data_IF_878857391099
#
_entry.id   IF_878857391099
#
_cell.length_a   1.000
_cell.length_b   1.000
_cell.length_c   1.000
_cell.angle_alpha   90.00
_cell.angle_beta   90.00
_cell.angle_gamma   90.00
#
_symmetry.space_group_name_H-M   'P 1'
#
loop_
_entity.id
_entity.type
_entity.pdbx_description
1 polymer ?
#
# COMPACT_ATOMS: atom_id res chain seq x y z
N UNK A 1 -34.50 15.81 -21.93
CA UNK A 1 -33.13 15.25 -22.42
C UNK A 1 -32.26 15.66 -21.54
N UNK A 2 -31.95 15.14 -20.35
CA UNK A 2 -30.76 15.39 -18.98
C UNK A 2 -29.84 15.08 -19.34
N UNK A 3 -28.47 15.45 -19.91
CA UNK A 3 -27.25 14.90 -20.08
C UNK A 3 -27.11 15.44 -18.67
N UNK A 4 -26.99 14.14 -17.95
CA UNK A 4 -25.94 14.17 -16.61
C UNK A 4 -24.51 13.88 -17.04
N UNK A 5 -24.10 15.34 -16.58
CA UNK A 5 -22.54 15.53 -16.50
C UNK A 5 -22.21 14.81 -15.77
N UNK A 6 -21.81 13.98 -15.83
CA UNK A 6 -20.47 12.98 -14.94
C UNK A 6 -19.67 13.85 -14.93
N UNK A 7 -19.34 14.49 -13.40
CA UNK A 7 -18.06 14.87 -13.04
C UNK A 7 -17.15 14.24 -13.13
N UNK A 8 -16.22 13.53 -13.93
CA UNK A 8 -15.36 13.32 -14.32
C UNK A 8 -14.14 14.01 -13.30
N UNK A 9 -13.92 13.95 -11.85
CA UNK A 9 -13.35 14.43 -10.96
C UNK A 9 -11.40 13.95 -11.31
N UNK A 10 -10.88 14.88 -12.24
CA UNK A 10 -9.88 14.79 -12.76
C UNK A 10 -8.61 15.10 -11.18
N UNK A 11 -7.56 14.25 -11.07
CA UNK A 11 -6.57 14.11 -10.01
C UNK A 11 -5.57 14.80 -10.67
N UNK A 12 -5.47 16.15 -9.58
CA UNK A 12 -4.21 16.74 -10.64
C UNK A 12 -3.02 16.11 -9.72
N UNK A 13 -1.65 16.04 -9.86
CA UNK A 13 -0.75 15.91 -8.92
C UNK A 13 0.61 16.35 -9.59
N UNK A 14 1.06 17.76 -8.96
CA UNK A 14 2.46 18.80 -9.15
C UNK A 14 3.16 18.08 -8.47
N UNK A 15 4.23 18.12 -9.35
CA UNK A 15 5.64 16.99 -8.78
C UNK A 15 6.89 18.43 -8.92
N UNK A 16 7.81 19.17 -7.79
CA UNK A 16 8.59 19.93 -7.93
C UNK A 16 9.90 19.65 -7.76
N UNK A 17 10.76 19.53 -8.47
CA UNK A 17 12.38 19.55 -7.77
C UNK A 17 12.63 20.67 -6.59
N UNK A 18 13.07 20.14 -5.44
CA UNK A 18 12.94 21.15 -4.66
C UNK A 18 14.37 20.95 -3.82
N UNK A 19 15.18 19.55 -4.45
CA UNK A 19 16.46 19.72 -3.19
C UNK A 19 17.49 18.97 -3.88
N UNK A 20 18.62 19.16 -4.37
CA UNK A 20 19.56 18.69 -4.98
C UNK A 20 19.24 18.41 -6.87
N UNK A 21 19.76 17.79 -7.22
CA UNK A 21 19.68 16.58 -8.31
C UNK A 21 18.08 16.02 -8.34
N UNK A 22 18.17 15.25 -7.78
CA UNK A 22 17.01 14.59 -7.51
C UNK A 22 15.92 14.49 -6.40
N UNK A 23 16.04 15.33 -5.81
CA UNK A 23 14.75 15.85 -4.77
C UNK A 23 13.57 16.21 -4.93
N UNK A 24 12.46 15.58 -5.24
CA UNK A 24 11.58 16.00 -5.68
C UNK A 24 10.42 15.69 -4.57
N UNK A 25 9.28 17.14 -4.74
CA UNK A 25 8.00 17.24 -3.43
C UNK A 25 6.88 17.09 -5.01
N UNK A 26 6.41 15.70 -4.17
CA UNK A 26 4.82 15.76 -5.00
C UNK A 26 3.46 16.40 -4.18
N UNK A 27 2.73 16.86 -4.75
CA UNK A 27 1.28 17.35 -4.31
C UNK A 27 0.33 17.26 -4.61
N UNK A 28 -1.04 16.82 -3.82
CA UNK A 28 -2.04 16.71 -4.11
C UNK A 28 -2.85 18.37 -4.40
N UNK A 29 -3.86 18.32 -4.58
CA UNK A 29 -5.12 19.00 -4.49
C UNK A 29 -5.28 19.65 -3.29
N UNK A 30 -5.23 18.77 -2.30
CA UNK A 30 -5.32 19.37 -0.73
C UNK A 30 -3.88 19.67 -0.05
N UNK A 31 -3.09 19.67 -0.68
CA UNK A 31 -1.87 20.29 -0.11
C UNK A 31 -0.81 19.39 0.81
N UNK A 32 -1.25 17.72 0.33
CA UNK A 32 -0.71 16.37 0.96
C UNK A 32 0.20 16.28 0.33
N UNK A 33 2.04 16.79 0.91
CA UNK A 33 3.26 16.11 0.55
C UNK A 33 3.98 14.93 0.38
N UNK A 34 4.62 14.61 -0.76
CA UNK A 34 5.38 13.53 -0.62
C UNK A 34 6.74 13.82 -1.17
N UNK A 35 7.84 13.33 -0.36
CA UNK A 35 9.19 13.91 -1.06
C UNK A 35 9.33 12.45 -1.19
N UNK A 36 10.41 12.63 -2.42
CA UNK A 36 10.92 11.80 -3.17
C UNK A 36 12.07 11.78 -4.04
N UNK A 37 12.73 10.67 -3.14
CA UNK A 37 14.32 10.98 -4.53
C UNK A 37 14.92 9.32 -4.90
N UNK A 38 16.24 9.56 -5.52
CA UNK A 38 16.58 8.57 -5.95
C UNK A 38 18.01 7.59 -4.89
N UNK A 39 18.36 6.71 -4.59
CA UNK A 39 19.62 6.19 -4.35
C UNK A 39 20.38 6.75 -3.65
N UNK A 40 21.39 7.00 -3.05
CA UNK A 40 22.89 7.76 -2.87
C UNK A 40 23.69 7.47 -4.26
N UNK A 41 23.53 5.94 -4.02
CA UNK A 41 24.16 5.73 -5.61
C UNK A 41 24.27 5.63 -6.41
N UNK A 42 22.79 6.44 -6.84
CA UNK A 42 22.61 6.70 -8.11
C UNK A 42 22.54 8.46 -8.34
N UNK A 43 23.16 9.02 -6.60
CA UNK A 43 23.83 10.52 -6.88
C UNK A 43 22.49 11.17 -6.52
N UNK A 44 21.25 10.29 -5.48
CA UNK A 44 20.19 11.04 -4.38
C UNK A 44 21.03 11.48 -2.96
N UNK A 45 20.50 11.93 -2.08
CA UNK A 45 20.61 12.38 -0.94
C UNK A 45 19.91 11.95 0.35
N UNK A 46 19.27 10.78 0.39
CA UNK A 46 17.69 10.71 1.22
C UNK A 46 17.24 11.31 1.57
N UNK A 47 16.93 12.51 0.78
CA UNK A 47 15.61 13.60 1.01
C UNK A 47 14.67 12.76 1.31
N UNK A 48 14.06 12.05 0.39
CA UNK A 48 12.68 11.06 -0.28
C UNK A 48 12.74 10.35 -0.07
N UNK A 49 11.51 9.68 -0.20
CA UNK A 49 11.10 7.94 -0.41
C UNK A 49 11.34 7.28 -2.06
N UNK A 50 12.10 6.44 -2.26
CA UNK A 50 12.11 5.93 -3.81
C UNK A 50 10.55 6.10 -4.49
N UNK A 51 10.37 6.76 -5.87
CA UNK A 51 9.48 5.89 -6.82
C UNK A 51 9.12 4.65 -6.60
N UNK A 52 9.33 3.54 -6.51
CA UNK A 52 8.85 2.47 -6.60
C UNK A 52 8.45 1.65 -5.12
N UNK A 53 8.92 2.90 -3.98
CA UNK A 53 8.44 2.58 -2.86
C UNK A 53 6.84 2.95 -2.64
N UNK A 54 6.67 3.69 -3.50
CA UNK A 54 5.50 4.40 -3.35
C UNK A 54 4.25 3.29 -3.74
N UNK A 55 4.71 2.84 -4.81
CA UNK A 55 3.83 1.78 -5.40
C UNK A 55 3.04 1.23 -3.72
N UNK A 56 4.43 0.28 -3.23
CA UNK A 56 4.16 -0.23 -2.00
C UNK A 56 3.21 0.69 -0.72
N UNK A 57 3.84 1.72 -0.67
CA UNK A 57 3.54 2.47 0.28
C UNK A 57 1.48 2.54 0.08
N UNK A 58 0.93 2.88 -0.76
CA UNK A 58 0.01 3.10 -1.95
C UNK A 58 -0.76 1.78 -1.62
N UNK A 59 0.10 0.28 -1.71
CA UNK A 59 -0.59 -0.82 -1.37
C UNK A 59 -1.51 -0.71 -0.10
N UNK A 60 -0.19 -0.42 0.75
CA UNK A 60 -0.42 -0.55 2.27
C UNK A 60 -1.56 -0.10 2.11
N UNK A 61 -1.27 1.78 2.11
CA UNK A 61 -2.41 2.55 2.47
C UNK A 61 -3.96 1.46 2.11
N UNK A 62 -4.22 1.76 0.58
CA UNK A 62 -5.51 1.04 -0.01
C UNK A 62 -5.91 -0.50 0.76
N UNK A 63 -5.02 -1.17 0.58
CA UNK A 63 -5.55 -2.47 1.87
C UNK A 63 -6.03 -1.73 3.02
N UNK A 64 -5.03 -1.28 4.11
CA UNK A 64 -5.49 -1.02 5.29
C UNK A 64 -6.50 -0.23 5.36
N UNK A 65 -7.19 0.95 4.88
CA UNK A 65 -8.46 1.48 4.21
C UNK A 65 -9.41 0.36 4.18
N UNK A 66 -9.28 -0.39 3.12
CA UNK A 66 -10.32 -2.04 3.29
C UNK A 66 -10.72 -2.14 4.27
N UNK A 67 -9.27 -2.62 4.92
CA UNK A 67 -9.39 -3.77 5.77
C UNK A 67 -10.37 -3.24 7.32
N UNK A 68 -9.95 -2.16 7.47
CA UNK A 68 -10.54 -1.16 9.03
C UNK A 68 -11.84 -0.96 8.29
N UNK A 69 -12.37 -0.74 6.94
CA UNK A 69 -13.59 -0.23 6.38
C UNK A 69 -14.80 -1.88 6.90
N UNK A 70 -14.24 -2.67 6.22
CA UNK A 70 -14.87 -4.05 6.73
C UNK A 70 -14.87 -4.64 8.02
N UNK A 71 -13.69 -4.20 8.65
CA UNK A 71 -13.77 -5.07 10.15
C UNK A 71 -15.04 -3.98 10.40
N UNK A 72 -14.79 -2.72 10.58
CA UNK A 72 -16.00 -1.50 11.31
C UNK A 72 -17.42 -2.31 10.98
N UNK A 73 -17.30 -2.25 9.37
CA UNK A 73 -18.87 -3.08 9.31
C UNK A 73 -19.29 -4.13 9.70
N UNK A 74 -18.70 -5.08 10.05
CA UNK A 74 -18.58 -6.12 10.83
C UNK A 74 -18.50 -5.78 12.64
N UNK A 75 -18.49 -5.03 13.35
CA UNK A 75 -18.79 -4.81 14.44
C UNK A 75 -17.69 -5.35 15.24
N UNK A 76 -16.34 -5.01 14.54
CA UNK A 76 -15.13 -5.78 14.93
C UNK A 76 -14.29 -4.36 15.82
N UNK A 77 -13.54 -4.17 17.17
CA UNK A 77 -12.70 -3.18 17.25
C UNK A 77 -11.39 -3.32 17.28
N UNK A 78 -10.93 -2.44 16.49
CA UNK A 78 -9.61 -2.32 15.61
C UNK A 78 -8.95 -1.15 16.28
N UNK A 79 -8.08 -1.40 17.65
CA UNK A 79 -7.33 -0.58 18.66
C UNK A 79 -5.98 0.06 17.97
N UNK A 80 -5.57 -0.67 16.79
CA UNK A 80 -4.39 -0.88 16.65
C UNK A 80 -3.99 -1.73 15.11
N UNK A 81 -3.84 -1.06 14.02
CA UNK A 81 -3.21 -1.66 12.52
C UNK A 81 -1.51 -1.54 12.38
N UNK A 82 -1.36 -2.64 12.21
CA UNK A 82 -0.09 -2.26 11.61
C UNK A 82 0.33 -2.95 10.20
N UNK A 83 0.81 -2.71 9.06
CA UNK A 83 0.72 -3.33 7.71
C UNK A 83 2.64 -3.55 7.40
N UNK A 84 3.40 -4.46 7.58
CA UNK A 84 4.47 -4.98 6.64
C UNK A 84 4.33 -4.93 5.86
N UNK A 85 5.26 -4.73 4.77
CA UNK A 85 5.48 -4.50 3.12
C UNK A 85 6.97 -4.91 2.49
N UNK A 86 7.32 -6.49 2.18
CA UNK A 86 7.97 -7.13 1.58
C UNK A 86 8.32 -6.95 0.39
N UNK A 87 8.82 -6.28 -0.56
CA UNK A 87 8.74 -6.61 -2.09
C UNK A 87 10.19 -6.94 -2.89
N UNK A 88 10.27 -7.92 -3.90
CA UNK A 88 11.42 -8.24 -5.00
C UNK A 88 10.64 -7.82 -6.15
N UNK A 89 12.08 -6.99 -6.65
CA UNK A 89 12.40 -6.74 -7.96
C UNK A 89 12.92 -7.28 -9.11
N UNK A 90 12.56 -7.42 -10.27
CA UNK A 90 13.43 -8.26 -11.21
C UNK A 90 15.05 -7.63 -10.71
N UNK A 91 15.81 -8.35 -11.56
CA UNK A 91 17.30 -7.90 -11.35
C UNK A 91 17.90 -8.44 -13.10
N UNK A 92 18.63 -7.31 -13.24
CA UNK A 92 19.45 -7.06 -14.22
C UNK A 92 18.67 -7.04 -15.39
N UNK A 93 17.07 -6.42 -15.02
CA UNK A 93 16.41 -6.15 -16.39
C UNK A 93 16.26 -4.23 -16.24
N UNK A 94 15.42 -3.96 -17.03
CA UNK A 94 15.32 -2.47 -17.22
C UNK A 94 13.58 -2.25 -18.38
N UNK A 95 12.82 -1.60 -17.91
CA UNK A 95 12.61 -1.21 -16.66
C UNK A 95 12.09 -2.76 -15.22
N UNK A 96 13.00 -2.07 -14.22
CA UNK A 96 12.79 -3.32 -12.98
C UNK A 96 11.30 -3.20 -12.88
N UNK A 97 10.40 -4.64 -12.81
CA UNK A 97 9.20 -3.99 -12.25
C UNK A 97 9.00 -5.47 -10.60
N UNK A 98 7.81 -4.87 -9.80
CA UNK A 98 7.60 -5.69 -8.83
C UNK A 98 7.37 -7.15 -8.95
N UNK A 99 8.25 -8.36 -8.96
CA UNK A 99 7.72 -9.64 -9.34
C UNK A 99 6.86 -10.12 -7.61
N UNK A 100 7.31 -9.58 -6.89
CA UNK A 100 6.42 -10.12 -6.08
C UNK A 100 6.34 -9.34 -4.81
N UNK A 101 5.43 -9.33 -3.60
CA UNK A 101 5.18 -8.87 -2.23
C UNK A 101 4.76 -9.75 -1.60
N UNK A 102 5.19 -9.40 -0.51
CA UNK A 102 4.39 -10.44 0.85
C UNK A 102 3.87 -9.13 2.00
N UNK A 103 3.31 -9.48 2.31
CA UNK A 103 2.08 -8.27 3.23
C UNK A 103 1.86 -9.25 4.58
N UNK A 104 2.32 -8.52 5.91
CA UNK A 104 1.81 -8.88 7.17
C UNK A 104 0.82 -8.10 7.71
N UNK A 105 -0.19 -8.13 7.63
CA UNK A 105 -1.21 -7.32 8.70
C UNK A 105 -1.13 -7.73 10.29
N UNK A 106 -0.82 -6.96 10.59
CA UNK A 106 -1.03 -6.90 12.58
C UNK A 106 -1.83 -5.75 13.14
N UNK A 107 -3.04 -6.71 13.41
CA UNK A 107 -4.28 -6.02 14.02
C UNK A 107 -4.01 -6.37 15.86
N UNK A 108 -4.81 -5.51 16.58
CA UNK A 108 -5.21 -5.43 17.73
C UNK A 108 -6.50 -5.09 18.34
N UNK A 109 -7.01 -5.92 19.31
CA UNK A 109 -8.69 -5.40 19.75
C UNK A 109 -8.79 -6.52 19.64
N UNK A 110 -10.93 -6.38 19.98
CA UNK A 110 -11.59 -7.16 20.09
C UNK A 110 -11.86 -7.85 18.55
N UNK A 111 -11.47 -8.35 18.03
CA UNK A 111 -11.32 -8.65 16.61
C UNK A 111 -11.37 -10.46 16.53
N UNK A 112 -12.49 -11.14 15.80
CA UNK A 112 -12.41 -12.24 15.20
C UNK A 112 -11.55 -12.83 14.33
N UNK A 113 -10.48 -13.61 14.67
CA UNK A 113 -9.32 -13.73 13.81
C UNK A 113 -9.77 -13.90 12.20
N UNK A 114 -10.75 -14.80 12.32
CA UNK A 114 -11.62 -15.19 10.56
C UNK A 114 -12.48 -14.15 10.09
N UNK A 115 -12.83 -13.38 10.32
CA UNK A 115 -13.12 -11.95 10.09
C UNK A 115 -12.35 -10.86 9.63
N UNK A 116 -11.08 -10.98 10.08
CA UNK A 116 -9.71 -10.51 10.24
C UNK A 116 -9.26 -11.00 8.62
N UNK A 117 -9.24 -12.44 9.03
CA UNK A 117 -8.92 -12.83 7.42
C UNK A 117 -9.45 -12.56 6.64
N UNK A 118 -10.54 -13.28 6.29
CA UNK A 118 -11.76 -12.62 5.45
C UNK A 118 -11.32 -11.06 5.22
N UNK A 119 -11.62 -10.10 5.51
CA UNK A 119 -11.43 -8.84 5.35
C UNK A 119 -10.03 -8.49 4.77
N UNK A 120 -8.76 -8.88 4.82
CA UNK A 120 -7.70 -9.22 4.36
C UNK A 120 -7.86 -9.74 2.73
N UNK A 121 -8.10 -10.84 2.60
CA UNK A 121 -8.99 -11.75 1.45
C UNK A 121 -9.63 -10.97 0.96
N UNK A 122 -10.53 -10.05 1.17
CA UNK A 122 -11.45 -9.24 0.31
C UNK A 122 -10.99 -8.09 -0.23
N UNK A 123 -10.06 -7.45 0.69
CA UNK A 123 -9.29 -6.18 0.27
C UNK A 123 -8.08 -6.34 -1.05
N UNK A 124 -7.70 -7.66 -0.98
CA UNK A 124 -6.19 -7.79 -1.80
C UNK A 124 -6.89 -8.16 -3.05
N UNK A 125 -8.01 -9.06 -2.97
CA UNK A 125 -8.36 -10.32 -4.07
C UNK A 125 -9.92 -8.87 -4.84
N UNK A 126 -10.52 -7.98 -4.31
CA UNK A 126 -11.53 -7.61 -5.01
C UNK A 126 -11.57 -6.03 -4.70
N UNK A 127 -11.16 -5.46 -3.77
CA UNK A 127 -11.08 -4.04 -3.60
C UNK A 127 -10.25 -3.27 -3.89
N UNK A 128 -8.91 -3.47 -3.53
CA UNK A 128 -7.59 -2.75 -3.22
C UNK A 128 -7.06 -2.52 -4.65
N UNK A 129 -7.18 -1.36 -5.01
CA UNK A 129 -7.23 -0.90 -7.08
C UNK A 129 -5.45 -0.87 -6.79
N UNK A 130 -4.86 -0.88 -5.96
CA UNK A 130 -3.39 -0.97 -6.22
C UNK A 130 -3.12 -2.38 -6.18
N UNK A 131 -3.70 -2.91 -5.14
CA UNK A 131 -3.19 -4.70 -5.16
C UNK A 131 -3.51 -5.25 -6.64
N UNK A 132 -4.54 -4.89 -7.39
CA UNK A 132 -4.91 -5.41 -8.76
C UNK A 132 -3.95 -4.27 -9.90
N UNK A 133 -3.83 -3.35 -9.74
CA UNK A 133 -2.93 -2.66 -10.71
C UNK A 133 -1.51 -3.75 -10.81
N UNK A 134 -0.82 -3.58 -9.20
CA UNK A 134 0.58 -4.27 -9.28
C UNK A 134 0.39 -5.49 -9.77
N UNK A 135 -0.52 -6.71 -9.60
CA UNK A 135 -1.43 -8.20 -10.20
C UNK A 135 -1.04 -7.82 -11.62
N UNK A 136 -1.90 -6.72 -12.17
CA UNK A 136 -1.67 -7.22 -13.78
C UNK A 136 -0.30 -6.37 -14.23
N UNK A 137 0.59 -6.18 -13.62
CA UNK A 137 1.97 -5.49 -13.86
C UNK A 137 2.82 -7.04 -13.96
N UNK A 138 1.96 -8.48 -13.04
CA UNK A 138 2.86 -9.52 -13.09
C UNK A 138 3.23 -9.80 -11.75
N UNK A 139 3.01 -9.04 -10.94
CA UNK A 139 3.33 -9.29 -9.38
C UNK A 139 2.57 -10.42 -8.80
N UNK A 140 3.39 -10.94 -8.05
CA UNK A 140 2.83 -12.38 -7.49
C UNK A 140 2.84 -11.86 -6.05
N UNK A 141 1.56 -12.04 -5.12
CA UNK A 141 0.96 -11.70 -3.71
C UNK A 141 1.15 -12.75 -2.59
N UNK A 142 1.94 -12.78 -1.50
CA UNK A 142 1.69 -13.98 -0.78
C UNK A 142 1.49 -12.54 0.54
N UNK A 143 0.21 -13.26 1.78
CA UNK A 143 0.48 -12.16 2.68
C UNK A 143 -0.53 -13.41 3.64
N UNK A 144 -0.21 -12.92 5.50
CA UNK A 144 -0.68 -13.37 6.56
C UNK A 144 -1.50 -12.16 7.50
N UNK A 145 -1.97 -12.63 8.43
CA UNK A 145 -2.83 -11.74 9.21
C UNK A 145 -2.62 -12.37 10.67
N UNK A 146 -2.05 -11.48 11.26
CA UNK A 146 -1.65 -11.67 13.07
C UNK A 146 -2.91 -10.86 13.59
N UNK A 147 -3.15 -11.77 14.58
CA UNK A 147 -4.68 -10.87 15.38
C UNK A 147 -4.39 -11.21 17.21
N UNK A 148 -3.86 -9.88 17.79
CA UNK A 148 -3.60 -10.26 19.00
C UNK A 148 -2.34 -10.55 19.36
N UNK A 149 -1.40 -10.94 18.90
CA UNK A 149 -0.09 -11.82 18.56
C UNK A 149 0.90 -10.51 19.08
N UNK A 150 1.76 -10.98 19.93
CA UNK A 150 2.81 -10.38 20.73
C UNK A 150 3.92 -10.38 19.21
N UNK A 151 4.49 -9.01 19.10
CA UNK A 151 5.42 -8.74 18.49
C UNK A 151 6.84 -9.62 18.37
N UNK A 152 6.35 -10.77 17.37
CA UNK A 152 7.39 -11.89 17.47
C UNK A 152 7.23 -13.50 17.77
N UNK A 153 5.67 -13.64 17.86
CA UNK A 153 5.03 -15.04 17.94
C UNK A 153 4.15 -15.18 16.93
N UNK A 154 4.90 -16.04 16.18
CA UNK A 154 4.29 -16.47 14.72
C UNK A 154 2.98 -17.21 15.24
N UNK A 155 1.57 -16.81 14.59
CA UNK A 155 0.40 -17.95 14.63
C UNK A 155 0.58 -17.57 12.68
N UNK A 156 1.16 -18.22 12.25
CA UNK A 156 0.99 -18.79 10.76
C UNK A 156 0.13 -19.19 10.36
N UNK A 157 -1.62 -18.53 9.78
CA UNK A 157 -1.83 -19.36 9.20
C UNK A 157 -2.01 -18.92 7.55
N UNK A 158 -0.78 -20.53 6.85
CA UNK A 158 -0.42 -19.90 5.72
C UNK A 158 -1.38 -20.26 4.76
N UNK A 159 -2.24 -19.77 3.64
CA UNK A 159 -2.64 -19.90 2.46
C UNK A 159 -2.02 -20.28 1.50
#
# INVERSE_FOLDING_TARGET
MLYICQNFHMVNIEINRVHGDFGFEATDDYGHAVQIDTSPETGGTNFGVRPMQLLLMGLGGCSGIDIISILKKQRQEVESFRTRIEGDREQGVEPSLWTSVRLIFELKGDIDPEKAHRACQLSLEKYCSVAETLRRAGCAFNWEVRVNSEFGNEINLKV
#
